data_IF_827182657246
#
_entry.id   IF_827182657246
#
_cell.length_a   1.000
_cell.length_b   1.000
_cell.length_c   1.000
_cell.angle_alpha   90.00
_cell.angle_beta   90.00
_cell.angle_gamma   90.00
#
_symmetry.space_group_name_H-M   'P 1'
#
loop_
_entity.id
_entity.type
_entity.pdbx_description
1 polymer ?
#
# COMPACT_ATOMS: atom_id res chain seq x y z
N UNK A 1 -3.45 -7.98 27.63
CA UNK A 1 -2.84 -7.34 26.64
C UNK A 1 -3.90 -7.13 25.43
N UNK A 2 -3.88 -6.01 24.62
CA UNK A 2 -4.74 -6.12 23.59
C UNK A 2 -3.31 -5.27 22.82
N UNK A 3 -3.71 -6.21 21.79
CA UNK A 3 -2.64 -5.68 20.09
C UNK A 3 -3.32 -4.74 19.10
N UNK A 4 -2.64 -4.32 18.31
CA UNK A 4 -2.95 -2.61 17.32
C UNK A 4 -2.76 -2.96 15.95
N UNK A 5 -2.72 -4.27 15.45
CA UNK A 5 -1.84 -4.86 14.03
C UNK A 5 -1.57 -3.53 13.50
N UNK A 6 -0.86 -3.12 12.32
CA UNK A 6 -0.73 -2.51 10.90
C UNK A 6 -0.53 -2.92 10.02
N UNK A 7 -0.66 -3.37 8.90
CA UNK A 7 -0.19 -3.76 7.85
C UNK A 7 1.08 -2.77 7.04
N UNK A 8 2.04 -3.21 6.40
CA UNK A 8 3.27 -2.72 5.56
C UNK A 8 4.20 -3.59 4.48
N UNK A 9 4.39 -2.82 3.74
CA UNK A 9 3.98 -1.49 3.20
C UNK A 9 3.13 -1.53 2.03
N UNK A 10 1.96 -0.30 2.54
CA UNK A 10 1.40 -0.69 1.40
C UNK A 10 1.27 0.43 0.59
N UNK A 11 1.81 0.21 -1.26
CA UNK A 11 1.92 -1.04 -1.56
C UNK A 11 3.12 -0.86 -2.54
N UNK A 12 3.29 -2.19 -2.79
CA UNK A 12 4.21 -1.80 -4.25
C UNK A 12 5.27 -1.61 -3.94
N UNK A 13 6.39 -1.82 -2.55
CA UNK A 13 7.19 -2.25 -2.18
C UNK A 13 8.07 -3.18 -2.05
N UNK A 14 8.87 -3.51 -2.88
CA UNK A 14 9.72 -4.94 -3.29
C UNK A 14 11.26 -4.53 -3.54
N UNK A 15 11.19 -3.16 -4.07
CA UNK A 15 12.84 -2.81 -3.81
C UNK A 15 13.46 -2.47 -2.82
N UNK A 16 14.94 -2.56 -2.17
CA UNK A 16 15.44 -1.54 -1.29
C UNK A 16 16.26 -0.60 -1.54
N UNK A 17 16.87 -0.68 -2.72
CA UNK A 17 18.42 0.03 -3.74
C UNK A 17 17.23 1.18 -3.65
N UNK A 18 17.59 2.15 -2.82
CA UNK A 18 17.35 3.55 -3.13
C UNK A 18 15.67 3.62 -2.93
N UNK A 19 15.03 2.84 -2.18
CA UNK A 19 13.64 2.77 -1.97
C UNK A 19 12.98 4.17 -1.43
N UNK A 20 13.56 5.06 -1.73
CA UNK A 20 12.93 6.67 -0.90
C UNK A 20 12.38 7.47 -2.16
N UNK A 21 13.26 6.92 -3.56
CA UNK A 21 13.84 7.91 -4.54
C UNK A 21 13.21 7.22 -6.03
N UNK A 22 13.06 5.71 -5.78
CA UNK A 22 12.41 4.74 -6.98
C UNK A 22 11.14 5.08 -7.12
N UNK A 23 10.58 4.84 -8.37
CA UNK A 23 9.21 4.49 -8.71
C UNK A 23 9.15 3.45 -8.86
N UNK A 24 7.90 2.45 -8.65
CA UNK A 24 7.47 1.25 -8.95
C UNK A 24 6.33 1.79 -9.94
N UNK A 25 6.22 1.51 -11.38
CA UNK A 25 5.55 1.62 -12.79
C UNK A 25 4.72 0.54 -13.07
N UNK A 26 3.88 0.72 -12.77
CA UNK A 26 2.51 -0.45 -12.65
C UNK A 26 1.33 -0.19 -13.59
N UNK A 27 0.65 -0.93 -14.00
CA UNK A 27 -0.41 -0.81 -14.67
C UNK A 27 -1.87 -0.69 -13.35
N UNK A 28 -2.69 -0.43 -13.77
CA UNK A 28 -3.55 -0.54 -13.02
C UNK A 28 -4.56 -2.22 -12.76
N UNK A 29 -4.46 -2.88 -13.42
CA UNK A 29 -4.68 -4.22 -13.09
C UNK A 29 -3.88 -4.66 -12.08
N UNK A 30 -2.41 -4.65 -12.18
CA UNK A 30 -1.26 -5.23 -11.24
C UNK A 30 -1.67 -4.46 -9.81
N UNK A 31 -1.68 -3.19 -9.72
CA UNK A 31 -2.18 -2.32 -8.75
C UNK A 31 -3.37 -3.22 -7.68
N UNK A 32 -4.26 -3.99 -8.50
CA UNK A 32 -5.13 -4.68 -7.61
C UNK A 32 -5.14 -6.01 -7.54
N UNK A 33 -5.01 -6.27 -8.86
CA UNK A 33 -4.59 -7.60 -8.72
C UNK A 33 -3.07 -8.74 -8.04
N UNK A 34 -2.36 -8.25 -7.86
CA UNK A 34 -1.09 -8.09 -7.17
C UNK A 34 -0.86 -7.54 -5.99
N UNK A 35 -0.47 -6.23 -6.56
CA UNK A 35 0.08 -5.22 -5.21
C UNK A 35 -0.79 -4.94 -3.81
N UNK A 36 -2.20 -4.74 -4.27
CA UNK A 36 -3.24 -5.06 -3.03
C UNK A 36 -4.09 -6.27 -3.11
N UNK A 37 -3.91 -6.98 -3.72
CA UNK A 37 -4.68 -8.43 -3.85
C UNK A 37 -4.35 -8.96 -2.22
N UNK A 38 -2.50 -9.21 -1.90
CA UNK A 38 -2.03 -9.13 -0.50
C UNK A 38 -2.65 -8.41 0.94
N UNK A 39 -3.17 -7.71 0.56
CA UNK A 39 -3.36 -6.91 1.89
C UNK A 39 -5.06 -6.81 1.83
N UNK A 40 -5.83 -6.77 0.84
CA UNK A 40 -7.00 -7.07 0.67
C UNK A 40 -7.83 -7.92 1.71
N UNK A 41 -7.46 -9.19 2.08
CA UNK A 41 -8.19 -9.99 2.96
C UNK A 41 -7.95 -10.12 4.19
N UNK A 42 -7.38 -9.07 4.86
CA UNK A 42 -7.17 -8.51 6.10
C UNK A 42 -7.66 -7.43 6.21
N UNK A 43 -7.93 -6.10 5.27
CA UNK A 43 -8.48 -4.89 5.16
C UNK A 43 -10.15 -5.22 5.24
N UNK A 44 -10.56 -6.37 4.39
CA UNK A 44 -12.20 -7.20 4.05
C UNK A 44 -12.45 -7.64 5.82
N UNK A 45 -11.53 -8.24 6.56
CA UNK A 45 -12.11 -8.88 7.37
C UNK A 45 -11.39 -7.79 8.64
N UNK A 46 -11.03 -6.79 8.45
CA UNK A 46 -11.39 -5.39 9.67
C UNK A 46 -9.78 -6.55 10.81
N UNK A 47 -9.14 -6.86 10.27
CA UNK A 47 -8.38 -7.58 11.01
C UNK A 47 -6.93 -6.50 11.44
N UNK A 48 -6.82 -5.21 10.58
CA UNK A 48 -5.53 -4.21 11.03
C UNK A 48 -6.26 -2.94 11.48
N UNK A 49 -5.74 -2.23 12.47
CA UNK A 49 -5.97 -0.97 13.08
C UNK A 49 -5.40 0.44 11.67
N UNK A 50 -4.79 0.16 11.02
CA UNK A 50 -4.20 0.56 9.81
C UNK A 50 -3.23 0.08 8.65
N UNK A 51 -2.56 0.75 8.24
CA UNK A 51 -1.27 0.57 7.18
C UNK A 51 -0.56 1.76 7.01
N UNK A 52 0.61 0.87 7.15
CA UNK A 52 1.65 2.12 6.93
C UNK A 52 1.75 2.20 5.51
N UNK A 53 2.72 3.49 4.72
CA UNK A 53 2.51 3.46 3.24
C UNK A 53 4.22 2.92 3.33
N UNK A 54 4.30 2.62 1.57
CA UNK A 54 5.65 2.38 1.55
C UNK A 54 6.31 3.46 0.92
N UNK A 55 7.66 3.78 1.28
CA UNK A 55 8.64 5.04 0.76
C UNK A 55 9.03 4.97 -0.30
N UNK A 56 8.64 4.49 -1.43
CA UNK A 56 8.53 4.77 -2.91
C UNK A 56 7.75 5.46 -3.67
N UNK A 57 7.58 6.08 -4.73
CA UNK A 57 6.44 6.03 -5.45
C UNK A 57 6.04 5.20 -6.20
N UNK A 58 5.13 5.36 -6.27
CA UNK A 58 4.18 4.66 -7.20
C UNK A 58 3.82 5.06 -8.34
N UNK A 59 3.75 4.96 -9.57
CA UNK A 59 3.67 5.69 -10.89
C UNK A 59 3.76 7.27 -10.52
N UNK A 60 4.92 7.91 -10.02
CA UNK A 60 5.79 8.74 -9.99
C UNK A 60 5.18 9.84 -8.97
N UNK A 61 4.07 8.90 -8.32
CA UNK A 61 3.72 9.94 -6.77
C UNK A 61 4.15 8.75 -5.14
N UNK A 62 4.70 10.06 -4.58
CA UNK A 62 5.04 9.87 -3.02
C UNK A 62 3.75 9.06 -2.61
N UNK A 63 3.99 7.49 -1.99
CA UNK A 63 2.79 7.54 -1.04
C UNK A 63 2.57 7.99 0.35
N UNK A 64 3.60 8.13 0.55
CA UNK A 64 3.50 8.52 2.48
C UNK A 64 2.45 9.92 2.00
N UNK A 65 2.63 11.00 0.86
CA UNK A 65 1.62 12.20 0.76
C UNK A 65 0.33 11.88 -0.13
N UNK A 66 0.44 10.83 -0.32
CA UNK A 66 -0.90 10.42 -1.59
C UNK A 66 -2.26 10.45 -1.02
N UNK A 67 -3.25 11.38 -0.76
CA UNK A 67 -4.57 11.66 -0.23
C UNK A 67 -5.10 10.04 -0.36
N UNK A 68 -5.09 9.59 -1.28
CA UNK A 68 -5.73 8.20 -1.92
C UNK A 68 -5.45 7.02 -0.89
N UNK A 69 -4.66 6.91 0.43
CA UNK A 69 -4.54 6.48 1.47
C UNK A 69 -5.36 6.32 2.35
N UNK A 70 -6.36 7.79 2.35
CA UNK A 70 -7.43 7.63 3.54
C UNK A 70 -8.60 6.51 3.25
N UNK A 71 -8.76 5.74 3.71
CA UNK A 71 -10.00 4.98 4.07
C UNK A 71 -11.09 4.51 2.90
N UNK A 72 -11.22 4.83 2.11
CA UNK A 72 -12.17 4.97 0.52
C UNK A 72 -12.42 3.59 0.41
N UNK A 73 -13.40 3.02 -0.19
CA UNK A 73 -13.41 1.40 -0.52
C UNK A 73 -12.07 1.30 -1.69
N UNK A 74 -11.81 0.37 -2.40
CA UNK A 74 -10.77 0.19 -2.81
C UNK A 74 -11.23 0.26 -4.39
N UNK A 75 -11.91 1.19 -4.54
CA UNK A 75 -12.68 1.03 -5.91
C UNK A 75 -12.01 2.48 -6.63
N UNK A 76 -10.72 2.25 -7.00
CA UNK A 76 -10.40 3.23 -8.06
C UNK A 76 -9.76 2.25 -9.14
#
# INVERSE_FOLDING_TARGET
>A
MKVAPVLKHFYGYSNEVNRNVTSVNMPPRLKHEYFQAAFKPAIEADAATGVMASYNMVNGRRRTSTPTQRGGPLVD
#
